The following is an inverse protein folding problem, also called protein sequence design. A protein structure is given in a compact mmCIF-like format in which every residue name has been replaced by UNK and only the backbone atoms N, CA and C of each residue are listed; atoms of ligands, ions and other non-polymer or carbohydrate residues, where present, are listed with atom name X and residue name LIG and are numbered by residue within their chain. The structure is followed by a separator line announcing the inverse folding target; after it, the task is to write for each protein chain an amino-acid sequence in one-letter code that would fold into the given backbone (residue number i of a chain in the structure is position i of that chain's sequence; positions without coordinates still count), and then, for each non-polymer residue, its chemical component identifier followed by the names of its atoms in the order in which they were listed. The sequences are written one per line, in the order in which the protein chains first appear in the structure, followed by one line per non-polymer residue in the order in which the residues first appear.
data_IF_312123450412
#
_entry.id   IF_312123450412
#
_cell.length_a   1.000
_cell.length_b   1.000
_cell.length_c   1.000
_cell.angle_alpha   90.00
_cell.angle_beta   90.00
_cell.angle_gamma   90.00
#
_symmetry.space_group_name_H-M   'P 1'
#
loop_
_entity.id
_entity.type
_entity.pdbx_description
1 polymer ?
#
# COMPACT_ATOMS: atom_id res chain seq x y z
N UNK A 1 -20.38 72.80 -9.67
CA UNK A 1 -20.97 71.99 -8.96
C UNK A 1 -20.65 70.25 -9.83
N UNK A 2 -20.24 69.80 -8.32
CA UNK A 2 -20.03 68.08 -9.12
C UNK A 2 -19.14 67.57 -9.89
N UNK A 3 -18.07 67.84 -9.11
CA UNK A 3 -17.17 67.02 -9.13
C UNK A 3 -17.03 65.44 -9.57
N UNK A 4 -16.49 65.06 -10.82
CA UNK A 4 -16.64 63.83 -11.55
C UNK A 4 -16.23 62.77 -10.53
N UNK A 5 -16.75 61.66 -9.54
CA UNK A 5 -15.81 60.67 -9.23
C UNK A 5 -16.01 59.08 -9.71
N UNK A 6 -14.80 58.38 -9.88
CA UNK A 6 -15.20 56.68 -9.96
C UNK A 6 -14.66 56.48 -11.34
N UNK A 7 -14.12 55.28 -11.90
CA UNK A 7 -13.62 54.10 -10.77
C UNK A 7 -12.80 53.53 -11.98
N UNK A 8 -11.10 53.85 -11.49
CA UNK A 8 -10.18 52.55 -11.84
C UNK A 8 -10.37 50.98 -11.19
N UNK A 9 -11.01 50.22 -12.32
CA UNK A 9 -11.39 48.66 -11.89
C UNK A 9 -9.98 48.19 -12.34
N UNK A 10 -9.27 48.04 -11.45
CA UNK A 10 -8.08 46.60 -11.42
C UNK A 10 -8.55 46.12 -10.99
N UNK A 11 -8.27 44.82 -11.79
CA UNK A 11 -8.38 43.58 -11.65
C UNK A 11 -7.50 42.76 -11.07
N UNK A 12 -7.44 42.47 -9.90
CA UNK A 12 -6.37 41.85 -8.94
C UNK A 12 -7.10 40.70 -9.06
N UNK A 13 -6.02 39.69 -10.01
CA UNK A 13 -6.51 38.48 -10.54
C UNK A 13 -5.37 37.70 -9.38
N UNK A 14 -6.18 37.49 -8.38
CA UNK A 14 -5.62 36.59 -7.63
C UNK A 14 -5.33 35.00 -7.59
N UNK A 15 -4.24 34.37 -7.81
CA UNK A 15 -4.02 33.15 -7.88
C UNK A 15 -4.33 32.29 -6.43
N UNK A 16 -5.32 31.98 -6.84
CA UNK A 16 -5.23 30.95 -5.26
C UNK A 16 -4.28 29.85 -5.55
N UNK A 17 -2.78 29.95 -4.79
CA UNK A 17 -2.39 29.05 -4.78
C UNK A 17 -3.03 27.91 -3.69
N UNK A 18 -3.94 27.19 -3.93
CA UNK A 18 -4.25 25.88 -3.58
C UNK A 18 -3.22 25.16 -2.70
N UNK A 19 -2.36 25.11 -1.65
CA UNK A 19 -1.41 24.24 -1.05
C UNK A 19 -2.63 23.27 -0.62
N UNK A 20 -1.89 22.41 -1.65
CA UNK A 20 -2.30 20.39 -1.55
C UNK A 20 -1.23 20.18 -0.10
N UNK A 21 -2.40 20.05 1.19
CA UNK A 21 -1.54 19.53 2.17
C UNK A 21 -1.51 18.69 2.10
N UNK A 22 -0.45 17.55 0.99
CA UNK A 22 -0.23 16.16 1.41
C UNK A 22 -0.08 15.52 3.15
N UNK A 23 -1.32 15.29 3.39
CA UNK A 23 -1.84 14.48 4.57
C UNK A 23 -0.99 12.95 4.53
N UNK A 24 -0.21 12.70 5.26
CA UNK A 24 0.92 11.52 5.24
C UNK A 24 -0.37 10.50 5.47
N UNK A 25 -0.29 9.54 4.63
CA UNK A 25 -1.40 8.42 4.70
C UNK A 25 -1.06 7.45 5.70
N UNK A 26 -1.51 7.47 7.17
CA UNK A 26 -0.99 6.13 8.09
C UNK A 26 -1.80 4.96 7.43
N UNK A 27 -1.02 4.18 7.54
CA UNK A 27 -0.64 2.33 7.46
C UNK A 27 -1.11 1.91 8.72
N UNK A 28 -2.36 1.15 8.79
CA UNK A 28 -2.36 0.71 9.95
C UNK A 28 -1.19 -0.34 10.09
N UNK A 29 -0.76 -0.39 11.78
CA UNK A 29 -0.06 -1.23 12.42
C UNK A 29 0.45 -2.62 11.78
N UNK A 30 -0.79 -2.95 11.74
CA UNK A 30 -1.29 -4.43 11.52
C UNK A 30 -1.34 -5.10 9.55
N UNK A 31 -1.22 -3.97 9.12
CA UNK A 31 -0.95 -4.59 7.97
C UNK A 31 -0.08 -5.47 7.24
N UNK A 32 -0.93 -6.30 6.77
CA UNK A 32 0.27 -7.51 6.19
C UNK A 32 0.75 -8.34 7.42
N UNK A 33 0.43 -8.12 8.50
CA UNK A 33 0.72 -8.68 9.91
C UNK A 33 -0.30 -9.56 10.46
N UNK A 34 -1.72 -9.57 9.47
CA UNK A 34 -2.94 -10.37 10.38
C UNK A 34 -3.60 -10.76 9.16
N UNK A 35 -4.26 -11.67 9.51
CA UNK A 35 -5.55 -12.56 8.37
C UNK A 35 -6.54 -11.28 8.32
N UNK A 36 -6.54 -10.62 9.30
CA UNK A 36 -7.73 -9.70 8.71
C UNK A 36 -7.60 -8.30 7.92
N UNK A 37 -6.16 -8.06 7.91
CA UNK A 37 -5.65 -6.88 7.24
C UNK A 37 -4.57 -7.41 6.28
N UNK A 38 -4.87 -8.89 5.18
CA UNK A 38 -3.49 -9.07 4.60
C UNK A 38 -3.15 -7.73 3.42
N UNK A 39 -2.43 -8.23 2.63
CA UNK A 39 -1.83 -7.41 1.43
C UNK A 39 -2.22 -8.15 0.34
N UNK A 40 -3.05 -7.17 -0.01
CA UNK A 40 -4.13 -7.17 -1.46
C UNK A 40 -3.16 -7.28 -2.71
N UNK A 41 -2.37 -8.12 -2.94
CA UNK A 41 -1.52 -7.60 -4.36
C UNK A 41 -1.88 -7.94 -6.00
N UNK A 42 -2.84 -8.64 -6.15
CA UNK A 42 -3.24 -9.38 -7.44
C UNK A 42 -4.76 -9.83 -7.74
N UNK A 43 -4.79 -10.34 -8.70
CA UNK A 43 -5.99 -11.10 -8.95
C UNK A 43 -5.37 -11.70 -9.91
N UNK A 44 -6.73 -12.88 -10.15
CA UNK A 44 -6.83 -14.54 -10.60
C UNK A 44 -5.59 -14.97 -11.00
N UNK A 45 -5.15 -13.76 -12.26
CA UNK A 45 -4.18 -14.93 -13.77
C UNK A 45 -2.56 -14.73 -13.41
N UNK A 46 -2.56 -14.00 -12.28
CA UNK A 46 -0.99 -13.24 -11.96
C UNK A 46 -0.93 -13.77 -10.79
N UNK A 47 -1.54 -14.11 -9.82
CA UNK A 47 -1.75 -14.07 -7.93
C UNK A 47 -0.04 -14.19 -7.14
N UNK A 48 0.70 -15.62 -7.91
CA UNK A 48 1.92 -15.89 -7.21
C UNK A 48 2.69 -14.92 -7.28
N UNK A 49 2.79 -14.48 -8.46
CA UNK A 49 3.66 -13.84 -9.26
C UNK A 49 3.61 -11.91 -9.20
N UNK A 50 2.03 -11.93 -8.97
CA UNK A 50 2.20 -10.48 -8.25
C UNK A 50 2.61 -10.62 -6.40
N UNK A 51 2.47 -11.50 -5.65
CA UNK A 51 3.15 -12.14 -4.26
C UNK A 51 4.45 -11.85 -4.04
N UNK A 52 5.40 -12.40 -5.45
CA UNK A 52 6.57 -12.35 -5.14
C UNK A 52 7.04 -11.19 -5.94
N UNK A 53 6.36 -10.20 -6.77
CA UNK A 53 6.97 -8.60 -7.21
C UNK A 53 6.30 -7.96 -6.03
N UNK A 54 5.46 -7.95 -5.51
CA UNK A 54 5.53 -7.43 -3.83
C UNK A 54 6.20 -7.27 -3.08
N UNK A 55 6.74 -8.91 -2.86
CA UNK A 55 7.99 -9.06 -1.34
C UNK A 55 9.31 -8.91 -2.20
N UNK A 56 9.55 -8.88 -3.54
CA UNK A 56 10.73 -8.43 -4.30
C UNK A 56 11.04 -6.48 -4.03
N UNK A 57 9.61 -5.87 -3.98
CA UNK A 57 9.87 -4.82 -3.75
C UNK A 57 9.87 -4.25 -2.35
N UNK A 58 10.02 -5.07 -0.88
CA UNK A 58 10.17 -5.27 0.02
C UNK A 58 11.82 -4.23 0.20
N UNK A 59 11.90 -3.69 1.19
CA UNK A 59 13.45 -3.49 1.96
C UNK A 59 12.97 -3.09 3.11
N UNK A 60 14.62 -3.51 4.17
CA UNK A 60 14.55 -2.77 5.68
C UNK A 60 13.67 -1.54 5.48
N UNK A 61 13.94 -0.88 7.20
CA UNK A 61 13.30 0.48 6.97
C UNK A 61 15.42 1.43 6.75
N UNK A 62 16.06 1.06 6.53
CA UNK A 62 16.93 1.60 5.88
C UNK A 62 17.69 0.83 5.07
N UNK A 63 16.30 0.16 3.97
CA UNK A 63 17.32 -0.17 2.48
C UNK A 63 17.68 -1.49 2.26
N UNK A 64 17.55 -2.21 3.59
CA UNK A 64 18.50 -3.77 3.84
C UNK A 64 17.24 -4.69 2.92
N UNK A 65 18.57 -5.18 2.24
CA UNK A 65 17.85 -6.83 1.21
C UNK A 65 16.93 -7.74 2.30
N UNK A 66 15.86 -7.89 1.22
CA UNK A 66 14.60 -8.35 1.95
C UNK A 66 15.29 -10.01 1.32
N UNK A 67 14.53 -11.14 1.81
CA UNK A 67 14.85 -12.47 1.30
C UNK A 67 13.73 -13.15 2.06
N UNK A 68 12.99 -14.03 1.36
CA UNK A 68 11.27 -14.61 1.53
C UNK A 68 11.75 -15.89 1.26
N UNK A 69 10.92 -16.85 2.66
CA UNK A 69 10.01 -18.08 2.43
C UNK A 69 8.83 -18.63 1.95
N UNK A 70 8.04 -19.16 1.46
CA UNK A 70 6.50 -19.32 1.43
C UNK A 70 6.36 -20.22 2.22
N UNK A 71 5.83 -20.24 3.35
CA UNK A 71 5.10 -21.28 4.13
C UNK A 71 4.14 -22.13 4.30
N UNK A 72 3.13 -21.74 2.99
CA UNK A 72 1.93 -22.25 2.82
C UNK A 72 0.79 -21.21 2.05
N UNK A 73 -0.25 -21.67 2.22
CA UNK A 73 -0.98 -21.06 2.21
C UNK A 73 -2.39 -21.44 3.23
N UNK A 74 -3.16 -20.20 4.07
CA UNK A 74 -4.15 -20.43 5.16
C UNK A 74 -5.50 -19.82 4.75
N UNK A 75 -6.01 -19.90 6.02
CA UNK A 75 -7.05 -18.65 6.40
C UNK A 75 -8.28 -18.26 5.07
N UNK A 76 -9.34 -19.43 4.87
CA UNK A 76 -10.06 -19.40 3.96
C UNK A 76 -11.23 -17.93 3.80
N UNK A 77 -11.20 -17.02 3.34
CA UNK A 77 -11.97 -15.95 2.91
C UNK A 77 -13.00 -15.36 1.28
N UNK A 78 -14.19 -14.91 1.53
CA UNK A 78 -14.78 -14.94 0.16
C UNK A 78 -14.05 -13.87 -0.04
N UNK A 79 -14.18 -14.26 -2.10
CA UNK A 79 -13.41 -13.65 -3.10
C UNK A 79 -14.27 -13.49 -4.29
N UNK A 80 -14.96 -12.66 -4.64
CA UNK A 80 -15.27 -12.65 -6.04
C UNK A 80 -14.28 -13.07 -7.15
N UNK A 81 -13.30 -13.04 -6.87
CA UNK A 81 -12.43 -12.85 -7.70
C UNK A 81 -11.31 -14.60 -8.03
N UNK A 82 -11.95 -15.05 -6.64
CA UNK A 82 -11.56 -16.06 -6.16
C UNK A 82 -12.18 -17.36 -6.88
N UNK A 83 -11.69 -18.46 -7.75
CA UNK A 83 -12.42 -20.05 -8.35
C UNK A 83 -13.58 -19.86 -7.08
N UNK A 84 -14.51 -20.61 -7.66
CA UNK A 84 -15.66 -21.01 -6.40
C UNK A 84 -16.18 -19.86 -5.31
N UNK A 85 -15.41 -18.25 -5.95
CA UNK A 85 -16.01 -17.23 -4.99
C UNK A 85 -15.23 -17.42 -3.59
N UNK A 86 -14.38 -18.43 -3.01
CA UNK A 86 -13.32 -18.64 -1.78
C UNK A 86 -11.99 -18.52 -2.05
N UNK A 87 -10.81 -17.90 -1.48
CA UNK A 87 -9.45 -17.57 -1.83
C UNK A 87 -9.06 -18.64 -0.43
N UNK A 88 -7.42 -18.74 -0.16
CA UNK A 88 -6.83 -18.29 0.58
C UNK A 88 -5.33 -17.56 0.40
N UNK A 89 -5.39 -17.10 1.99
CA UNK A 89 -4.25 -16.38 1.85
C UNK A 89 -2.98 -17.30 1.99
N UNK A 90 -1.84 -16.24 1.10
CA UNK A 90 -0.42 -17.03 0.94
C UNK A 90 0.81 -16.41 2.38
N UNK A 91 0.78 -17.17 3.26
CA UNK A 91 2.10 -16.90 4.03
C UNK A 91 3.44 -16.99 3.55
N UNK A 92 4.05 -15.76 4.15
CA UNK A 92 5.64 -15.65 4.03
C UNK A 92 6.15 -15.27 5.00
N UNK A 93 7.24 -16.10 5.17
CA UNK A 93 8.19 -15.56 6.40
C UNK A 93 9.54 -14.77 5.47
N UNK A 94 9.29 -13.87 6.17
CA UNK A 94 10.35 -12.46 5.51
C UNK A 94 11.65 -12.07 6.45
N UNK A 95 13.11 -12.32 5.80
CA UNK A 95 14.18 -11.75 6.80
C UNK A 95 14.70 -10.95 6.10
N UNK A 96 14.90 -9.59 6.89
CA UNK A 96 15.49 -8.45 6.69
C UNK A 96 16.95 -8.52 7.10
N UNK A 97 18.18 -8.59 6.01
CA UNK A 97 19.61 -8.63 6.31
C UNK A 97 19.86 -8.23 7.08
N UNK A 98 20.19 -8.93 8.64
CA UNK A 98 21.03 -8.27 9.91
C UNK A 98 20.07 -8.09 10.76
N UNK A 99 18.54 -8.59 10.38
CA UNK A 99 17.30 -8.93 11.89
C UNK A 99 17.10 -9.83 11.72
N UNK A 100 17.62 -10.18 13.47
CA UNK A 100 17.34 -11.86 14.31
C UNK A 100 15.62 -12.05 14.24
N UNK A 101 15.10 -11.38 13.50
CA UNK A 101 13.29 -11.55 13.91
C UNK A 101 13.30 -11.42 12.69
N UNK A 102 12.82 -12.90 12.14
CA UNK A 102 11.52 -12.76 10.64
C UNK A 102 10.39 -12.39 10.91
N UNK A 103 10.21 -12.29 10.17
CA UNK A 103 8.22 -11.12 10.60
C UNK A 103 7.33 -12.63 8.85
N UNK A 104 6.18 -12.46 9.68
CA UNK A 104 5.12 -13.32 9.09
C UNK A 104 3.97 -12.36 7.91
N UNK A 105 4.00 -12.17 7.28
CA UNK A 105 2.84 -11.61 5.89
C UNK A 105 1.78 -12.23 5.42
N UNK A 106 1.14 -11.61 5.82
CA UNK A 106 -0.22 -12.94 5.00
C UNK A 106 -0.42 -12.30 3.63
N UNK A 107 -0.48 -12.56 2.70
CA UNK A 107 -1.04 -12.18 1.09
C UNK A 107 -1.97 -12.44 0.23
N UNK A 108 -2.79 -11.87 0.07
CA UNK A 108 -3.64 -11.87 -0.79
C UNK A 108 -3.74 -11.86 -2.34
N UNK A 109 -3.69 -12.82 -3.29
CA UNK A 109 -3.60 -12.69 -4.49
C UNK A 109 -4.86 -12.96 -5.00
N UNK A 110 -5.91 -12.72 -4.60
CA UNK A 110 -6.86 -12.69 -5.33
C UNK A 110 -7.99 -11.60 -5.14
N UNK A 111 -7.49 -10.56 -4.82
CA UNK A 111 -7.82 -9.55 -4.51
C UNK A 111 -7.00 -7.97 -4.56
N UNK A 112 -7.22 -7.33 -5.47
CA UNK A 112 -5.69 -5.96 -5.68
C UNK A 112 -6.69 -4.64 -4.96
N UNK A 113 -6.20 -4.05 -4.46
CA UNK A 113 -5.66 -2.30 -3.24
C UNK A 113 -4.82 -1.96 -4.08
N UNK A 114 -4.78 -0.35 -3.34
CA UNK A 114 -3.72 0.73 -2.25
C UNK A 114 -2.60 -0.31 -2.31
N UNK A 115 -0.76 -0.62 -2.54
CA UNK A 115 -0.35 -1.32 -1.77
C UNK A 115 1.08 -0.41 -1.38
N UNK A 116 0.53 -0.97 -0.05
CA UNK A 116 1.87 -0.20 1.06
C UNK A 116 2.91 -0.98 1.56
N UNK A 117 3.63 0.10 2.32
CA UNK A 117 4.54 -1.19 2.79
C UNK A 117 4.14 -1.53 4.56
N UNK A 118 4.07 -2.97 4.73
CA UNK A 118 4.00 -2.93 6.02
C UNK A 118 5.01 -2.23 6.98
N UNK A 119 4.41 -2.15 8.06
CA UNK A 119 4.99 -1.36 9.64
C UNK A 119 6.46 -1.96 9.56
N UNK A 120 7.75 -1.48 9.48
CA UNK A 120 9.31 -1.72 9.27
C UNK A 120 9.76 -2.36 8.62
N UNK A 121 8.99 -1.81 7.42
CA UNK A 121 9.60 -2.20 5.62
C UNK A 121 9.30 -0.36 5.42
N UNK A 122 9.92 -0.32 3.54
CA UNK A 122 9.92 0.32 2.95
C UNK A 122 9.42 -0.35 1.65
N UNK A 123 8.85 0.57 0.59
CA UNK A 123 8.87 -0.29 -1.01
C UNK A 123 10.07 0.87 -1.61
N UNK A 124 10.66 0.10 -2.52
CA UNK A 124 11.72 0.37 -3.29
C UNK A 124 11.14 0.64 -4.85
#
# INVERSE_FOLDING_TARGET
MKTLFLLTAAILVGCSSSKSSGSKMQVADDYGYSEKNPIKVGGVMDGPEMDRDYLNRLTGPNGEAVKYTRRGSCCHFKSKNAMMGMGLLDIYEVEIKGDTVKKVLYLNMYDKVKLFAPKGFLMK
#
